data_IF_842696187721
#
_entry.id   IF_842696187721
#
_cell.length_a   1.000
_cell.length_b   1.000
_cell.length_c   1.000
_cell.angle_alpha   90.00
_cell.angle_beta   90.00
_cell.angle_gamma   90.00
#
_symmetry.space_group_name_H-M   'P 1'
#
loop_
_entity.id
_entity.type
_entity.pdbx_description
1 polymer ?
#
# COMPACT_ATOMS: atom_id res chain seq x y z
N UNK A 1 -0.61 -38.64 -15.40
CA UNK A 1 -2.06 -38.69 -14.68
C UNK A 1 -2.21 -37.13 -14.29
N UNK A 2 -3.48 -36.22 -15.12
CA UNK A 2 -3.14 -34.75 -15.18
C UNK A 2 -3.06 -34.22 -13.58
N UNK A 3 -2.25 -33.39 -13.32
CA UNK A 3 -2.28 -32.11 -12.31
C UNK A 3 -3.65 -30.86 -12.49
N UNK A 4 -4.79 -31.47 -11.23
CA UNK A 4 -5.81 -30.56 -11.82
C UNK A 4 -5.42 -29.00 -10.93
N UNK A 5 -5.47 -28.33 -11.86
CA UNK A 5 -5.11 -26.47 -10.74
C UNK A 5 -6.45 -26.52 -10.75
N UNK A 6 -6.35 -26.03 -9.76
CA UNK A 6 -8.04 -25.13 -9.13
C UNK A 6 -7.55 -23.65 -9.19
N UNK A 7 -7.58 -22.77 -9.64
CA UNK A 7 -7.91 -21.32 -9.92
C UNK A 7 -9.16 -20.73 -9.64
N UNK A 8 -8.82 -19.87 -8.51
CA UNK A 8 -10.14 -19.74 -8.13
C UNK A 8 -9.75 -18.50 -7.11
N UNK A 9 -9.58 -16.89 -7.11
CA UNK A 9 -10.15 -16.34 -7.70
C UNK A 9 -11.39 -15.34 -7.21
N UNK A 10 -10.19 -14.45 -7.24
CA UNK A 10 -10.98 -12.53 -6.41
C UNK A 10 -10.46 -11.61 -7.67
N UNK A 11 -10.37 -11.12 -8.88
CA UNK A 11 -9.70 -10.18 -9.48
C UNK A 11 -11.36 -9.49 -9.40
N UNK A 12 -11.19 -8.19 -8.46
CA UNK A 12 -12.33 -7.53 -9.07
C UNK A 12 -12.16 -5.79 -9.77
N UNK A 13 -12.38 -5.45 -10.05
CA UNK A 13 -12.39 -4.64 -11.37
C UNK A 13 -11.68 -3.37 -11.31
N UNK A 14 -10.43 -3.70 -12.01
CA UNK A 14 -10.13 -2.09 -13.11
C UNK A 14 -10.12 -2.17 -14.51
N UNK A 15 -11.56 -2.11 -15.39
CA UNK A 15 -11.62 -2.39 -16.38
C UNK A 15 -13.31 -1.97 -17.12
N UNK A 16 -13.03 -0.54 -16.73
CA UNK A 16 -14.10 0.54 -18.01
C UNK A 16 -13.76 1.60 -17.29
N UNK A 17 -13.15 1.91 -18.60
CA UNK A 17 -13.59 3.55 -19.19
C UNK A 17 -11.86 3.91 -19.90
N UNK A 18 -11.52 3.22 -21.28
CA UNK A 18 -10.60 3.80 -21.98
C UNK A 18 -11.81 3.97 -23.63
N UNK A 19 -12.73 5.32 -23.32
CA UNK A 19 -13.89 5.45 -24.49
C UNK A 19 -13.94 6.87 -24.22
N UNK A 20 -13.27 8.10 -24.23
CA UNK A 20 -13.21 9.19 -24.50
C UNK A 20 -12.23 9.49 -25.39
N UNK A 21 -13.07 9.44 -26.58
CA UNK A 21 -12.11 10.31 -27.76
C UNK A 21 -12.00 11.79 -27.12
N UNK A 22 -10.30 11.97 -27.29
CA UNK A 22 -10.24 13.91 -26.80
C UNK A 22 -9.81 13.75 -28.63
N UNK A 23 -10.70 14.44 -29.30
CA UNK A 23 -10.10 15.57 -30.40
C UNK A 23 -9.04 16.08 -30.01
N UNK A 24 -7.88 15.87 -30.88
CA UNK A 24 -6.82 16.62 -31.44
C UNK A 24 -6.60 17.61 -32.05
N UNK A 25 -6.35 18.85 -31.90
CA UNK A 25 -5.91 19.68 -32.73
C UNK A 25 -4.87 19.52 -33.63
N UNK A 26 -4.84 19.55 -34.77
CA UNK A 26 -3.41 19.53 -35.35
C UNK A 26 -2.14 20.64 -35.11
N UNK A 27 -1.05 20.09 -35.10
CA UNK A 27 -0.33 21.35 -34.89
C UNK A 27 0.12 22.40 -36.22
N UNK A 28 0.21 23.46 -36.15
CA UNK A 28 1.01 24.28 -37.44
C UNK A 28 2.02 24.46 -37.29
N UNK A 29 2.55 24.66 -38.01
CA UNK A 29 4.14 24.58 -38.78
C UNK A 29 4.49 25.84 -37.75
N UNK A 30 6.01 26.15 -37.22
CA UNK A 30 6.96 26.86 -37.45
C UNK A 30 7.98 26.37 -37.39
N UNK A 31 8.84 27.14 -38.52
CA UNK A 31 10.53 26.40 -38.38
C UNK A 31 11.28 26.64 -37.67
N UNK A 32 12.51 26.09 -38.18
CA UNK A 32 13.62 25.60 -36.96
C UNK A 32 14.35 27.27 -36.61
N UNK A 33 14.90 27.00 -35.46
CA UNK A 33 15.74 27.85 -34.54
C UNK A 33 16.95 27.20 -33.48
N UNK A 34 17.71 27.45 -34.47
CA UNK A 34 19.53 27.16 -33.55
C UNK A 34 19.84 26.33 -32.32
N UNK A 35 20.67 25.59 -32.48
CA UNK A 35 21.08 24.72 -31.11
C UNK A 35 21.38 25.51 -30.13
N UNK A 36 21.56 25.59 -28.91
CA UNK A 36 22.70 26.12 -28.04
C UNK A 36 21.93 26.12 -27.00
N UNK A 37 23.28 25.47 -25.57
CA UNK A 37 23.35 24.91 -24.08
C UNK A 37 21.83 24.07 -23.94
N UNK A 38 22.28 22.73 -23.96
CA UNK A 38 22.31 21.42 -22.82
C UNK A 38 22.76 22.41 -21.50
N UNK A 39 22.03 22.88 -20.69
CA UNK A 39 21.97 23.21 -19.48
C UNK A 39 21.40 21.69 -18.58
N UNK A 40 22.52 21.07 -18.02
CA UNK A 40 22.54 20.40 -16.98
C UNK A 40 21.94 20.54 -16.38
N UNK A 41 20.47 19.77 -16.24
CA UNK A 41 19.64 19.78 -15.27
C UNK A 41 19.95 18.80 -14.45
N UNK A 42 21.01 19.56 -13.14
CA UNK A 42 21.67 18.23 -12.11
C UNK A 42 20.54 17.90 -11.25
N UNK A 43 20.02 16.79 -11.70
CA UNK A 43 19.07 15.92 -10.98
C UNK A 43 19.69 16.21 -9.45
N UNK A 44 19.31 17.00 -8.99
CA UNK A 44 19.48 17.07 -7.32
C UNK A 44 19.99 15.57 -6.78
N UNK A 45 20.73 15.36 -6.18
CA UNK A 45 20.85 13.29 -5.88
C UNK A 45 19.19 13.22 -5.13
N UNK A 46 18.89 12.20 -5.53
CA UNK A 46 17.76 11.44 -4.98
C UNK A 46 18.15 11.41 -3.54
N UNK A 47 17.61 12.28 -2.66
CA UNK A 47 17.93 12.76 -1.16
C UNK A 47 16.95 11.54 -0.51
N UNK A 48 17.11 10.75 -0.39
CA UNK A 48 16.40 9.18 0.22
C UNK A 48 15.26 9.94 1.27
N UNK A 49 13.87 10.03 0.99
CA UNK A 49 13.06 10.67 1.61
C UNK A 49 12.86 9.80 2.92
N UNK A 50 12.42 10.53 3.82
CA UNK A 50 12.25 10.57 5.44
C UNK A 50 11.44 9.21 5.62
N UNK A 51 10.78 9.30 4.53
CA UNK A 51 9.44 7.96 4.56
C UNK A 51 10.42 6.73 4.07
N UNK A 52 11.07 6.92 3.52
CA UNK A 52 12.18 5.49 2.85
C UNK A 52 12.73 4.83 3.78
N UNK A 53 13.82 5.97 4.46
CA UNK A 53 14.65 5.56 5.52
C UNK A 53 13.85 5.51 6.96
N UNK A 54 12.59 5.97 7.39
CA UNK A 54 11.47 5.10 8.54
C UNK A 54 11.07 3.90 7.75
N UNK A 55 11.10 3.45 6.74
CA UNK A 55 10.38 2.10 6.22
C UNK A 55 11.65 1.22 5.94
N UNK A 56 12.75 1.64 6.42
CA UNK A 56 13.76 0.59 6.18
C UNK A 56 14.09 0.42 7.92
N UNK A 57 13.70 1.15 8.47
CA UNK A 57 13.37 0.89 10.13
C UNK A 57 12.56 -0.24 10.39
N UNK A 58 11.16 0.39 9.93
CA UNK A 58 10.18 -0.24 10.73
C UNK A 58 10.20 -2.17 9.78
N UNK A 59 10.51 -2.03 8.49
CA UNK A 59 10.41 -3.09 8.15
C UNK A 59 11.93 -4.37 9.04
N UNK A 60 13.00 -3.89 8.89
CA UNK A 60 13.84 -4.31 10.30
C UNK A 60 13.24 -4.69 11.40
N UNK A 61 12.59 -3.83 11.98
CA UNK A 61 12.03 -4.15 13.18
C UNK A 61 10.98 -5.48 13.11
N UNK A 62 10.07 -4.74 12.27
CA UNK A 62 8.64 -5.96 11.95
C UNK A 62 9.07 -7.24 11.33
N UNK A 63 9.87 -7.44 10.14
CA UNK A 63 10.10 -8.42 10.05
C UNK A 63 10.28 -10.16 10.53
N UNK A 64 10.82 -10.05 11.83
CA UNK A 64 10.62 -11.43 12.79
C UNK A 64 8.69 -11.72 12.77
N UNK A 65 8.16 -10.56 13.05
CA UNK A 65 6.50 -10.55 13.15
C UNK A 65 6.12 -11.20 11.75
N UNK A 66 6.79 -10.25 10.63
CA UNK A 66 5.89 -10.51 9.40
C UNK A 66 6.17 -12.50 9.22
N UNK A 67 7.08 -13.14 9.41
CA UNK A 67 7.41 -14.51 9.27
C UNK A 67 6.68 -15.45 10.01
N UNK A 68 6.14 -14.34 11.31
CA UNK A 68 5.32 -15.61 12.01
C UNK A 68 3.79 -15.55 11.45
N UNK A 69 3.63 -15.06 11.24
CA UNK A 69 2.12 -14.61 10.13
C UNK A 69 2.06 -16.14 9.38
N UNK A 70 0.84 -17.05 9.70
CA UNK A 70 0.67 -18.24 8.63
C UNK A 70 0.07 -17.18 7.87
N UNK A 71 0.65 -16.38 6.64
CA UNK A 71 -0.24 -15.99 5.60
C UNK A 71 -1.53 -17.32 4.67
N UNK A 72 -1.18 -18.03 4.65
CA UNK A 72 -1.64 -19.60 4.16
C UNK A 72 -3.35 -19.61 4.81
N UNK A 73 -3.17 -18.70 5.91
CA UNK A 73 -4.67 -19.33 7.28
C UNK A 73 -6.03 -18.98 6.34
N UNK A 74 -7.22 -19.92 6.43
CA UNK A 74 -8.49 -19.01 5.85
C UNK A 74 -9.01 -17.96 6.56
N UNK A 75 -8.34 -17.49 7.93
CA UNK A 75 -8.83 -16.21 8.46
C UNK A 75 -9.09 -14.82 7.87
N UNK A 76 -8.25 -14.77 6.49
CA UNK A 76 -8.02 -13.66 6.43
C UNK A 76 -8.84 -13.99 5.00
N UNK A 77 -9.87 -14.98 4.34
CA UNK A 77 -10.80 -14.84 3.77
C UNK A 77 -12.37 -15.10 4.01
N UNK A 78 -12.49 -14.78 5.94
CA UNK A 78 -13.22 -14.41 6.45
C UNK A 78 -14.45 -13.21 6.17
N UNK A 79 -15.73 -13.27 6.07
CA UNK A 79 -16.19 -12.09 5.45
C UNK A 79 -16.43 -11.45 7.21
N UNK A 80 -16.27 -9.90 7.14
CA UNK A 80 -16.93 -9.11 8.52
C UNK A 80 -18.37 -9.69 8.73
N UNK A 81 -18.49 -10.52 10.08
CA UNK A 81 -19.78 -10.60 10.85
C UNK A 81 -20.80 -8.87 10.96
N UNK A 82 -20.17 -7.96 10.05
CA UNK A 82 -20.82 -6.56 10.40
C UNK A 82 -21.94 -6.58 9.47
N UNK A 83 -23.32 -5.92 9.78
CA UNK A 83 -24.06 -5.80 8.76
C UNK A 83 -23.78 -4.86 7.40
N UNK A 84 -23.90 -5.61 6.36
CA UNK A 84 -23.71 -5.02 4.59
C UNK A 84 -23.52 -3.87 4.51
N UNK A 85 -24.20 -3.13 4.74
CA UNK A 85 -24.44 -1.71 4.84
C UNK A 85 -23.04 -0.93 5.41
N UNK A 86 -23.14 -1.40 6.84
CA UNK A 86 -22.02 -0.83 7.44
C UNK A 86 -20.02 -0.79 7.03
N UNK A 87 -20.41 -2.08 6.14
CA UNK A 87 -19.27 -2.93 5.74
C UNK A 87 -19.02 -1.96 4.32
N UNK A 88 -20.01 -1.66 3.44
CA UNK A 88 -20.22 -1.12 2.26
C UNK A 88 -19.45 0.38 2.28
N UNK A 89 -20.38 1.20 3.79
CA UNK A 89 -19.95 2.62 4.34
C UNK A 89 -17.79 2.51 4.94
N UNK A 90 -17.88 1.39 5.13
CA UNK A 90 -16.49 1.24 5.36
C UNK A 90 -15.28 1.46 4.38
N UNK A 91 -15.80 0.41 3.32
CA UNK A 91 -15.47 0.84 1.70
C UNK A 91 -15.40 1.73 1.20
N UNK A 92 -16.56 2.49 1.08
CA UNK A 92 -16.43 3.85 0.81
C UNK A 92 -15.84 5.06 0.95
N UNK A 93 -15.24 4.80 2.11
CA UNK A 93 -13.82 5.45 3.04
C UNK A 93 -13.11 5.50 2.30
N UNK A 94 -12.50 3.91 1.81
CA UNK A 94 -11.61 3.83 1.27
C UNK A 94 -11.15 4.12 -0.26
N UNK A 95 -12.60 4.13 -0.93
CA UNK A 95 -12.71 4.06 -2.24
C UNK A 95 -12.33 5.79 -2.30
N UNK A 96 -12.85 7.10 -1.42
CA UNK A 96 -12.80 8.41 -1.06
C UNK A 96 -11.32 8.50 -1.02
N UNK A 97 -10.69 7.52 0.05
CA UNK A 97 -8.78 8.26 0.08
C UNK A 97 -8.26 7.71 -0.84
N UNK A 98 -8.43 6.45 -1.65
CA UNK A 98 -7.80 5.96 -2.53
C UNK A 98 -7.92 6.61 -4.02
N UNK A 99 -9.04 7.62 -4.51
CA UNK A 99 -9.29 8.33 -5.31
C UNK A 99 -8.74 9.89 -5.13
N UNK A 100 -8.52 10.25 -3.81
CA UNK A 100 -7.72 11.75 -3.02
C UNK A 100 -5.78 11.16 -3.59
N UNK A 101 -5.90 9.99 -3.28
CA UNK A 101 -4.13 9.77 -3.59
C UNK A 101 -3.07 10.50 -4.38
N UNK A 102 -2.07 10.06 -4.29
CA UNK A 102 -1.36 10.47 -5.36
C UNK A 102 -1.42 9.56 -6.78
N UNK A 103 -1.36 9.63 -8.20
CA UNK A 103 -1.72 8.24 -8.63
C UNK A 103 -0.17 7.89 -9.00
N UNK A 104 0.73 8.54 -8.83
CA UNK A 104 2.34 7.72 -9.04
C UNK A 104 2.50 6.87 -7.67
N UNK A 105 2.00 7.59 -6.78
CA UNK A 105 2.30 6.85 -5.28
C UNK A 105 1.40 5.61 -5.24
N UNK A 106 -0.16 5.83 -5.72
CA UNK A 106 -0.66 4.64 -5.97
C UNK A 106 -0.06 3.58 -7.10
N UNK A 107 0.62 4.18 -7.72
CA UNK A 107 1.28 3.22 -9.21
C UNK A 107 2.45 2.61 -8.63
N UNK A 108 3.30 3.29 -7.76
CA UNK A 108 4.79 2.50 -7.22
C UNK A 108 4.17 1.75 -5.88
N UNK A 109 2.87 1.75 -5.27
CA UNK A 109 2.57 0.68 -4.34
C UNK A 109 2.05 -0.62 -5.27
N UNK A 110 1.21 -0.50 -5.97
CA UNK A 110 0.77 -1.81 -7.12
C UNK A 110 1.85 -2.45 -7.18
N UNK A 111 3.04 -1.67 -8.13
CA UNK A 111 4.35 -2.40 -8.81
C UNK A 111 4.64 -2.96 -7.34
N UNK A 112 5.11 -2.11 -6.20
CA UNK A 112 6.29 -3.44 -5.43
C UNK A 112 5.75 -4.37 -4.38
N UNK A 113 4.10 -4.34 -4.46
CA UNK A 113 3.35 -5.65 -4.02
C UNK A 113 3.37 -6.43 -5.36
N UNK A 114 3.48 -6.38 -6.75
CA UNK A 114 3.50 -7.15 -7.64
C UNK A 114 4.89 -8.09 -7.53
N UNK A 115 5.09 -6.91 -7.67
CA UNK A 115 7.18 -7.63 -7.46
C UNK A 115 7.44 -8.76 -6.05
N UNK A 116 6.73 -8.40 -5.03
CA UNK A 116 6.77 -8.96 -3.57
C UNK A 116 6.09 -10.46 -3.64
N UNK A 117 4.87 -10.37 -4.64
CA UNK A 117 4.26 -11.57 -4.73
C UNK A 117 5.25 -12.47 -5.94
N UNK A 118 6.29 -11.93 -6.96
CA UNK A 118 7.12 -12.64 -7.47
C UNK A 118 7.72 -13.16 -6.94
N UNK A 119 8.62 -12.75 -5.73
CA UNK A 119 9.71 -13.09 -5.40
C UNK A 119 9.37 -13.66 -3.42
N UNK A 120 8.20 -13.91 -3.21
CA UNK A 120 8.04 -14.74 -2.19
C UNK A 120 8.49 -15.69 -1.56
N UNK A 121 8.44 -16.42 -0.33
CA UNK A 121 9.08 -17.76 -0.66
C UNK A 121 7.53 -18.75 -0.51
N UNK A 122 8.16 -20.04 0.13
CA UNK A 122 6.94 -20.70 0.07
C UNK A 122 5.98 -20.72 0.95
N UNK A 123 6.13 -19.86 2.19
CA UNK A 123 4.91 -19.82 3.24
C UNK A 123 4.41 -18.08 2.86
N UNK A 124 4.57 -17.31 1.51
CA UNK A 124 3.86 -16.30 1.13
C UNK A 124 4.74 -14.95 1.79
N UNK A 125 5.87 -14.99 2.61
CA UNK A 125 6.12 -14.27 3.04
C UNK A 125 7.47 -13.53 1.94
N UNK A 126 7.15 -11.82 1.78
CA UNK A 126 8.00 -11.29 0.91
C UNK A 126 9.93 -11.17 1.64
N UNK A 127 10.81 -10.93 0.44
CA UNK A 127 11.90 -10.85 0.97
C UNK A 127 11.63 -9.51 2.01
N UNK A 128 13.33 -9.19 2.61
CA UNK A 128 12.90 -8.06 3.34
C UNK A 128 13.35 -6.60 2.71
N UNK A 129 13.83 -7.11 1.53
CA UNK A 129 13.66 -5.51 0.46
C UNK A 129 12.88 -5.10 -0.20
N UNK A 130 11.79 -5.97 -0.80
CA UNK A 130 10.64 -6.20 -0.95
C UNK A 130 9.43 -5.78 0.11
N UNK A 131 9.34 -5.94 1.46
CA UNK A 131 8.58 -5.53 2.40
C UNK A 131 8.78 -4.28 3.00
N UNK A 132 10.69 -3.57 2.64
CA UNK A 132 10.45 -2.23 2.67
C UNK A 132 10.08 -1.43 1.71
N UNK A 133 10.36 -1.81 0.24
CA UNK A 133 9.79 -1.12 -0.88
C UNK A 133 7.96 -1.03 -0.87
N UNK A 134 7.39 -2.03 -0.25
CA UNK A 134 6.28 -1.64 0.23
C UNK A 134 5.81 -0.64 1.27
N UNK A 135 6.69 -1.26 2.71
CA UNK A 135 6.51 -0.54 3.67
C UNK A 135 6.44 1.35 3.22
N UNK A 136 7.81 1.45 2.21
CA UNK A 136 8.22 3.13 1.92
C UNK A 136 6.67 3.33 1.09
N UNK A 137 6.42 2.23 -0.04
CA UNK A 137 5.47 2.90 -1.19
C UNK A 137 4.08 3.30 -0.37
N UNK A 138 3.57 2.29 1.06
CA UNK A 138 2.23 2.78 1.98
C UNK A 138 2.57 4.15 1.94
N UNK A 139 3.91 4.43 3.11
CA UNK A 139 4.07 5.73 3.79
C UNK A 139 4.05 6.80 2.58
N UNK A 140 4.37 6.31 1.18
CA UNK A 140 4.03 7.62 0.36
C UNK A 140 2.56 7.80 -0.33
N UNK A 141 1.99 6.83 -0.13
CA UNK A 141 0.37 6.81 -0.54
C UNK A 141 -0.61 7.32 0.67
N UNK A 142 -0.27 7.40 1.80
CA UNK A 142 -0.77 7.69 2.91
C UNK A 142 -0.29 9.00 3.00
N UNK A 143 0.92 9.48 2.96
CA UNK A 143 1.44 11.35 3.08
C UNK A 143 0.93 11.70 1.63
N UNK A 144 0.26 11.29 0.47
CA UNK A 144 -0.15 11.79 -0.23
C UNK A 144 -1.77 12.31 0.07
N UNK A 145 -2.46 12.35 1.05
CA UNK A 145 -4.04 12.64 1.53
C UNK A 145 -3.95 13.68 2.80
N UNK A 146 -5.00 14.26 2.70
CA UNK A 146 -5.16 14.59 4.56
C UNK A 146 -5.32 13.82 5.33
N UNK A 147 -5.07 13.94 6.46
CA UNK A 147 -4.86 12.86 7.43
C UNK A 147 -6.29 12.66 8.19
N UNK A 148 -7.21 13.26 7.36
CA UNK A 148 -8.74 13.32 7.82
C UNK A 148 -9.29 12.15 7.09
N UNK A 149 -8.57 12.12 6.10
CA UNK A 149 -9.33 10.57 5.14
C UNK A 149 -8.70 8.97 5.60
N UNK A 150 -6.97 9.40 6.06
CA UNK A 150 -6.75 8.38 6.84
C UNK A 150 -7.50 7.46 8.31
N UNK A 151 -7.58 8.91 8.92
CA UNK A 151 -9.01 8.53 9.94
C UNK A 151 -10.22 8.70 9.46
N UNK A 152 -10.53 9.04 8.49
CA UNK A 152 -12.08 8.28 8.00
C UNK A 152 -12.21 6.90 8.01
N UNK A 153 -11.16 6.40 7.38
CA UNK A 153 -11.03 4.85 7.23
C UNK A 153 -10.86 4.06 8.07
N UNK A 154 -9.80 4.30 9.67
CA UNK A 154 -9.78 3.87 10.52
C UNK A 154 -11.01 3.48 11.30
N UNK A 155 -11.91 5.02 11.45
CA UNK A 155 -12.69 5.12 12.71
C UNK A 155 -13.96 4.31 11.71
N UNK A 156 -14.12 4.25 10.42
CA UNK A 156 -14.86 3.40 10.17
C UNK A 156 -14.93 2.06 10.50
N UNK A 157 -13.65 1.33 10.44
CA UNK A 157 -13.36 -0.12 10.53
C UNK A 157 -13.13 -0.45 12.68
N UNK A 158 -12.72 0.83 12.99
CA UNK A 158 -12.89 0.77 14.59
C UNK A 158 -14.25 0.73 15.24
N UNK A 159 -15.04 1.44 14.47
CA UNK A 159 -16.85 1.06 14.81
C UNK A 159 -17.25 -0.60 14.80
N UNK A 160 -16.52 -1.37 14.11
CA UNK A 160 -16.52 -2.78 13.99
C UNK A 160 -16.09 -3.92 15.42
N UNK A 161 -15.77 -2.95 15.89
CA UNK A 161 -14.88 -3.42 17.46
C UNK A 161 -14.04 -4.97 17.41
N UNK A 162 -13.22 -5.16 16.31
CA UNK A 162 -12.53 -6.00 16.22
C UNK A 162 -11.56 -6.15 17.03
N UNK A 163 -11.30 -4.73 17.93
CA UNK A 163 -10.65 -5.20 18.88
C UNK A 163 -10.66 -6.30 20.25
N UNK A 164 -12.31 -6.58 20.77
CA UNK A 164 -12.58 -7.34 21.76
C UNK A 164 -11.91 -9.32 21.64
N UNK A 165 -12.46 -9.57 20.14
CA UNK A 165 -12.20 -11.16 19.98
C UNK A 165 -11.07 -11.34 18.72
N UNK A 166 -10.85 -10.53 17.99
CA UNK A 166 -10.16 -10.67 16.88
C UNK A 166 -8.22 -10.08 16.72
N UNK A 167 -8.40 -8.95 17.94
CA UNK A 167 -6.90 -9.10 18.36
C UNK A 167 -6.08 -9.66 19.24
N UNK A 168 -7.08 -10.21 20.38
CA UNK A 168 -6.40 -11.07 21.14
C UNK A 168 -6.20 -12.79 20.35
N UNK A 169 -7.26 -13.19 19.55
CA UNK A 169 -6.93 -14.23 18.62
C UNK A 169 -5.42 -13.96 17.64
N UNK A 170 -5.49 -12.78 17.31
CA UNK A 170 -4.28 -13.01 16.07
C UNK A 170 -2.89 -12.87 16.88
N UNK A 171 -2.92 -12.23 18.03
CA UNK A 171 -1.56 -12.26 19.02
C UNK A 171 -1.74 -13.62 19.50
N UNK A 172 -2.16 -14.68 19.72
CA UNK A 172 -1.94 -15.66 19.80
C UNK A 172 -1.87 -16.50 18.95
N UNK A 173 -1.24 -15.87 17.79
CA UNK A 173 -0.84 -16.57 16.31
C UNK A 173 0.81 -16.55 16.77
N UNK A 174 1.34 -15.39 16.95
CA UNK A 174 2.23 -14.73 16.94
C UNK A 174 3.46 -14.88 18.49
N UNK A 175 4.59 -14.59 18.52
CA UNK A 175 4.94 -14.10 19.22
C UNK A 175 4.71 -12.59 19.95
N UNK A 176 4.72 -12.19 20.83
CA UNK A 176 4.11 -11.13 21.60
C UNK A 176 5.11 -10.24 21.86
N UNK A 177 6.48 -10.46 22.08
CA UNK A 177 6.98 -9.38 22.45
C UNK A 177 7.63 -8.86 20.46
N UNK A 178 7.91 -9.70 19.36
CA UNK A 178 8.18 -9.25 18.20
C UNK A 178 6.81 -8.90 17.23
N UNK A 179 5.55 -9.23 17.83
CA UNK A 179 4.39 -8.00 17.28
C UNK A 179 4.40 -6.99 18.35
N UNK A 180 4.71 -6.84 19.60
CA UNK A 180 5.06 -5.38 20.18
C UNK A 180 6.14 -4.68 19.68
N UNK A 181 7.20 -5.11 19.51
CA UNK A 181 8.28 -4.22 18.30
C UNK A 181 7.82 -3.76 17.28
N UNK A 182 7.05 -4.47 16.64
CA UNK A 182 6.15 -4.20 15.40
C UNK A 182 5.58 -2.83 15.20
N UNK A 183 4.69 -3.37 16.32
CA UNK A 183 3.65 -2.28 16.63
C UNK A 183 4.43 -0.59 17.24
N UNK A 184 5.74 -1.09 17.66
CA UNK A 184 6.44 0.42 18.11
C UNK A 184 7.25 0.96 16.92
N UNK A 185 7.37 0.15 16.10
CA UNK A 185 8.61 0.71 14.90
C UNK A 185 7.35 0.94 13.98
N UNK A 186 5.77 0.72 14.01
CA UNK A 186 4.93 1.26 13.26
C UNK A 186 4.13 2.52 14.02
N UNK A 187 4.41 2.97 14.98
CA UNK A 187 4.22 4.01 15.97
C UNK A 187 5.16 5.01 15.06
N UNK A 188 6.81 4.68 15.32
CA UNK A 188 7.33 5.55 14.41
C UNK A 188 7.54 6.42 13.18
N UNK A 189 7.16 4.80 12.82
CA UNK A 189 6.80 5.17 11.00
C UNK A 189 5.74 6.15 10.80
N UNK A 190 5.10 6.01 11.42
CA UNK A 190 3.34 7.03 11.47
C UNK A 190 3.75 8.61 11.39
N UNK A 191 4.75 9.10 12.29
CA UNK A 191 5.04 10.25 12.94
C UNK A 191 5.68 10.67 11.66
N UNK A 192 7.01 10.09 11.05
CA UNK A 192 7.40 10.37 10.35
C UNK A 192 6.31 10.94 8.81
N UNK A 193 5.42 9.75 8.52
CA UNK A 193 4.36 9.73 7.44
C UNK A 193 3.52 10.81 7.47
N UNK A 194 3.10 11.40 9.15
CA UNK A 194 2.04 12.37 9.20
C UNK A 194 3.21 13.58 8.94
N UNK A 195 4.31 13.58 9.23
CA UNK A 195 5.60 14.81 8.94
C UNK A 195 5.44 15.38 7.75
N UNK A 196 5.17 14.46 6.45
CA UNK A 196 5.35 14.21 5.47
C UNK A 196 3.89 14.96 4.42
N UNK A 197 2.86 14.76 5.67
CA UNK A 197 1.45 14.40 5.18
C UNK A 197 1.09 15.93 4.54
N UNK A 198 0.78 15.46 3.15
CA UNK A 198 -0.63 17.21 2.30
C UNK A 198 -1.68 17.72 2.85
#
# INVERSE_FOLDING_TARGET
MAMKVRAAGLLLLLSFCLSCVVFVPAPRHVGPVAAGALGMMAAAPAYADKIDDAAKVLSEKSYPFLKEIDWTSDVYAKLPTQKPVAVMEAINKMLVMGAAMDSEALKKGVLAHAKAIDGMDSKLVATLDDYTAINSAIGHMIASVPASKTMGVYNAFAKFSLGSDVGPYMMSKVNAADAKAAYEALLAFKDVVKASQR
#
